data_IF_244745693248
#
_entry.id   IF_244745693248
#
_cell.length_a   1.000
_cell.length_b   1.000
_cell.length_c   1.000
_cell.angle_alpha   90.00
_cell.angle_beta   90.00
_cell.angle_gamma   90.00
#
_symmetry.space_group_name_H-M   'P 1'
#
loop_
_entity.id
_entity.type
_entity.pdbx_description
1 polymer ?
#
# COMPACT_ATOMS: atom_id res chain seq x y z
N UNK A 1 -17.76 -18.72 -11.50
CA UNK A 1 -16.68 -18.80 -11.50
C UNK A 1 -15.80 -19.80 -11.86
N UNK A 2 -14.59 -19.53 -12.56
CA UNK A 2 -13.78 -20.40 -12.77
C UNK A 2 -12.49 -19.91 -12.37
N UNK A 3 -12.18 -21.60 -11.51
CA UNK A 3 -10.91 -21.29 -10.97
C UNK A 3 -9.92 -22.36 -11.36
N UNK A 4 -8.81 -21.76 -11.78
CA UNK A 4 -7.59 -22.25 -11.59
C UNK A 4 -6.67 -22.71 -10.68
N UNK A 5 -6.57 -24.16 -10.77
CA UNK A 5 -5.59 -24.61 -9.71
C UNK A 5 -4.07 -24.75 -9.51
N UNK A 6 -3.27 -23.99 -9.22
CA UNK A 6 -1.99 -24.32 -9.12
C UNK A 6 -1.07 -24.78 -7.94
N UNK A 7 -0.02 -25.32 -8.32
CA UNK A 7 0.93 -25.84 -6.85
C UNK A 7 2.19 -25.01 -7.01
N UNK A 8 2.35 -24.81 -5.82
CA UNK A 8 3.27 -23.28 -5.63
C UNK A 8 4.26 -23.95 -4.61
N UNK A 9 5.62 -23.77 -4.84
CA UNK A 9 6.85 -24.35 -3.95
C UNK A 9 6.51 -23.17 -2.68
N UNK A 10 6.81 -23.45 -1.26
CA UNK A 10 6.92 -22.41 -0.56
C UNK A 10 7.24 -23.36 0.65
N UNK A 11 8.54 -22.15 1.70
CA UNK A 11 8.60 -22.69 2.92
C UNK A 11 7.89 -23.26 3.91
N UNK A 12 8.22 -24.21 4.18
CA UNK A 12 7.37 -24.55 5.33
C UNK A 12 6.83 -23.86 6.43
N UNK A 13 7.56 -23.20 7.04
CA UNK A 13 7.58 -22.14 8.08
C UNK A 13 6.41 -20.93 7.68
N UNK A 14 6.13 -20.47 6.54
CA UNK A 14 5.63 -19.52 5.58
C UNK A 14 4.16 -20.27 6.06
N UNK A 15 4.00 -21.54 5.33
CA UNK A 15 2.59 -22.32 4.69
C UNK A 15 2.05 -22.72 6.41
N UNK A 16 2.82 -22.82 7.10
CA UNK A 16 2.26 -23.17 8.69
C UNK A 16 1.64 -21.75 9.61
N UNK A 17 2.41 -21.32 9.40
CA UNK A 17 1.75 -19.31 9.77
C UNK A 17 0.54 -19.20 9.16
N UNK A 18 0.32 -19.38 7.72
CA UNK A 18 -0.67 -18.80 6.34
C UNK A 18 -2.15 -20.02 6.97
N UNK A 19 -1.35 -21.03 7.32
CA UNK A 19 -2.48 -21.97 7.87
C UNK A 19 -3.09 -21.97 9.38
N UNK A 20 -2.35 -21.34 9.99
CA UNK A 20 -3.10 -20.29 11.63
C UNK A 20 -3.53 -19.42 11.33
N UNK A 21 -3.26 -18.45 10.49
CA UNK A 21 -4.00 -17.35 10.02
C UNK A 21 -5.02 -17.76 9.25
N UNK A 22 -5.50 -18.65 8.48
CA UNK A 22 -6.11 -18.95 7.67
C UNK A 22 -7.29 -19.49 8.69
N UNK A 23 -6.94 -20.05 9.84
CA UNK A 23 -7.88 -20.76 11.08
C UNK A 23 -8.63 -19.56 11.70
N UNK A 24 -7.84 -18.62 12.16
CA UNK A 24 -7.92 -17.29 12.74
C UNK A 24 -9.27 -16.57 11.96
N UNK A 25 -8.98 -16.62 11.06
CA UNK A 25 -9.67 -16.51 10.42
C UNK A 25 -11.29 -16.57 9.74
N UNK A 26 -11.05 -18.08 9.99
CA UNK A 26 -12.07 -18.86 10.16
C UNK A 26 -12.54 -19.04 8.32
N UNK A 27 -11.40 -19.02 7.70
CA UNK A 27 -11.21 -18.89 6.08
C UNK A 27 -10.58 -20.16 5.71
N UNK A 28 -11.19 -20.38 4.62
CA UNK A 28 -10.03 -21.39 3.99
C UNK A 28 -8.29 -21.00 3.45
N UNK A 29 -7.95 -22.11 3.64
CA UNK A 29 -6.65 -21.91 2.99
C UNK A 29 -6.30 -21.15 1.72
N UNK A 30 -6.97 -21.68 0.49
CA UNK A 30 -7.42 -20.96 -0.99
C UNK A 30 -7.72 -19.64 -0.76
N UNK A 31 -8.63 -19.33 0.08
CA UNK A 31 -8.93 -18.16 0.21
C UNK A 31 -8.15 -17.08 0.78
N UNK A 32 -7.39 -17.44 1.97
CA UNK A 32 -6.15 -16.62 2.28
C UNK A 32 -5.30 -16.45 1.52
N UNK A 33 -5.08 -17.07 0.46
CA UNK A 33 -4.20 -16.81 -0.90
C UNK A 33 -4.53 -15.97 -1.28
N UNK A 34 -5.94 -16.22 -2.22
CA UNK A 34 -6.50 -15.00 -3.01
C UNK A 34 -6.41 -13.82 -2.11
N UNK A 35 -7.05 -13.28 -1.01
CA UNK A 35 -6.87 -12.36 0.02
C UNK A 35 -5.19 -11.72 -0.59
N UNK A 36 -4.63 -12.80 0.13
CA UNK A 36 -3.21 -11.96 -0.07
C UNK A 36 -2.85 -11.53 -1.47
N UNK A 37 -2.88 -12.22 -2.01
CA UNK A 37 -2.41 -11.74 -3.18
C UNK A 37 -3.03 -10.50 -4.28
N UNK A 38 -4.50 -10.73 -3.86
CA UNK A 38 -5.38 -9.09 -4.16
C UNK A 38 -4.81 -8.12 -3.42
N UNK A 39 -4.52 -8.25 -2.48
CA UNK A 39 -3.92 -7.03 -1.44
C UNK A 39 -2.25 -6.83 -1.83
N UNK A 40 -1.57 -7.91 -1.88
CA UNK A 40 -0.35 -7.38 -2.77
C UNK A 40 -0.31 -6.83 -4.47
N UNK A 41 -1.04 -7.08 -5.12
CA UNK A 41 -1.35 -6.79 -6.31
C UNK A 41 -1.78 -5.06 -6.44
N UNK A 42 -2.61 -4.79 -5.38
CA UNK A 42 -3.00 -3.86 -5.10
C UNK A 42 -2.52 -2.91 -4.42
N UNK A 43 -1.45 -3.58 -3.66
CA UNK A 43 -0.25 -2.09 -2.85
C UNK A 43 0.61 -1.97 -4.29
N UNK A 44 1.06 -3.20 -4.66
CA UNK A 44 1.91 -2.68 -6.00
C UNK A 44 1.74 -2.04 -6.78
N UNK A 45 0.48 -1.60 -7.14
CA UNK A 45 -0.49 -0.92 -8.18
C UNK A 45 -0.34 1.12 -7.70
N UNK A 46 -0.39 0.83 -6.16
CA UNK A 46 -0.29 1.42 -5.15
C UNK A 46 1.19 2.43 -5.31
N UNK A 47 1.96 1.50 -5.79
CA UNK A 47 3.39 1.89 -5.35
C UNK A 47 3.99 2.67 -7.07
N UNK A 48 3.11 2.04 -7.83
CA UNK A 48 3.25 2.59 -9.22
C UNK A 48 2.45 4.29 -9.27
N UNK A 49 1.59 4.57 -9.02
CA UNK A 49 0.91 5.15 -8.97
C UNK A 49 1.80 6.29 -8.49
N UNK A 50 2.17 6.11 -7.27
CA UNK A 50 2.50 7.00 -6.44
C UNK A 50 4.36 7.85 -7.23
N UNK A 51 4.93 6.44 -7.77
CA UNK A 51 5.83 6.45 -8.79
C UNK A 51 5.81 7.59 -9.43
N UNK A 52 4.79 7.32 -10.40
CA UNK A 52 4.06 8.21 -11.53
C UNK A 52 3.88 9.92 -11.02
N UNK A 53 2.91 10.05 -9.52
CA UNK A 53 3.14 11.16 -9.52
C UNK A 53 4.25 11.92 -9.16
N UNK A 54 5.13 11.19 -8.50
CA UNK A 54 6.64 11.63 -8.26
C UNK A 54 7.45 12.20 -9.27
N UNK A 55 7.38 11.08 -10.52
CA UNK A 55 7.91 11.33 -11.59
C UNK A 55 7.25 12.67 -12.04
N UNK A 56 6.01 13.02 -12.34
CA UNK A 56 4.96 13.93 -13.02
C UNK A 56 5.47 15.47 -12.10
N UNK A 57 6.11 15.75 -11.12
CA UNK A 57 6.02 16.75 -10.68
C UNK A 57 8.03 16.62 -9.78
N UNK A 58 8.88 15.86 -10.98
CA UNK A 58 10.32 15.64 -10.33
C UNK A 58 11.34 17.24 -10.86
N UNK A 59 10.19 18.05 -11.50
CA UNK A 59 10.66 19.33 -11.81
C UNK A 59 10.84 20.24 -11.05
N UNK A 60 11.56 21.33 -11.01
CA UNK A 60 11.71 22.26 -9.93
C UNK A 60 10.48 23.28 -10.16
N UNK A 61 9.76 23.47 -8.69
CA UNK A 61 8.94 24.29 -8.38
C UNK A 61 8.64 25.38 -9.15
N UNK A 62 7.46 25.71 -9.96
CA UNK A 62 7.28 27.04 -10.29
C UNK A 62 7.27 28.28 -9.40
N UNK A 63 7.42 29.10 -9.37
CA UNK A 63 7.08 30.58 -8.31
C UNK A 63 5.77 30.05 -7.76
N UNK A 64 4.48 29.90 -8.39
CA UNK A 64 3.38 30.00 -8.02
C UNK A 64 3.41 28.74 -6.95
N UNK A 65 4.16 27.54 -6.98
CA UNK A 65 3.94 26.29 -6.19
C UNK A 65 5.25 26.12 -4.87
N UNK A 66 6.23 27.20 -5.31
CA UNK A 66 6.87 28.09 -4.48
C UNK A 66 5.97 28.62 -3.21
N UNK A 67 5.52 29.44 -3.69
CA UNK A 67 4.25 30.48 -2.86
C UNK A 67 3.08 29.53 -2.35
N UNK A 68 2.63 28.87 -2.49
CA UNK A 68 1.44 27.69 -2.39
C UNK A 68 2.41 26.45 -0.97
N UNK A 69 4.07 26.14 -1.30
CA UNK A 69 4.46 25.36 0.16
C UNK A 69 4.34 26.06 1.04
N UNK A 70 4.59 27.48 0.41
CA UNK A 70 5.52 28.50 2.00
C UNK A 70 3.93 28.64 2.75
N UNK A 71 2.73 28.89 1.96
CA UNK A 71 1.87 29.24 2.42
C UNK A 71 1.24 27.83 3.54
N UNK A 72 1.33 26.82 2.81
CA UNK A 72 1.11 25.32 3.14
C UNK A 72 1.86 24.78 4.95
N UNK A 73 3.41 25.17 4.08
CA UNK A 73 4.42 24.72 5.54
C UNK A 73 3.92 25.99 6.93
N UNK A 74 2.85 27.11 6.65
CA UNK A 74 2.98 28.39 7.71
C UNK A 74 1.56 28.11 8.53
N UNK A 75 0.40 27.24 7.65
CA UNK A 75 -0.84 26.80 8.51
C UNK A 75 -0.39 25.33 8.78
N UNK A 76 0.20 24.17 8.48
CA UNK A 76 0.56 22.98 8.79
C UNK A 76 1.70 23.33 10.33
N UNK A 77 2.19 24.92 10.55
CA UNK A 77 3.17 24.89 12.15
C UNK A 77 1.99 25.11 12.61
N UNK A 78 1.11 26.05 12.90
CA UNK A 78 0.14 26.47 13.54
C UNK A 78 -1.08 25.94 13.77
N UNK A 79 -1.01 24.66 12.83
CA UNK A 79 -1.65 23.90 13.36
C UNK A 79 -1.40 22.57 14.61
N UNK A 80 0.03 22.25 14.17
CA UNK A 80 0.76 21.84 15.09
C UNK A 80 0.90 22.49 16.32
N UNK A 81 1.32 24.00 16.26
CA UNK A 81 1.59 24.52 17.85
C UNK A 81 0.31 24.37 18.54
N UNK A 82 -1.15 24.46 18.18
CA UNK A 82 -2.12 24.34 19.01
C UNK A 82 -2.37 23.43 19.37
N UNK A 83 -1.71 21.92 19.30
CA UNK A 83 -2.50 20.76 19.96
C UNK A 83 -1.33 20.30 21.11
N UNK A 84 -0.97 20.98 21.67
CA UNK A 84 0.01 21.16 22.44
C UNK A 84 -0.31 21.45 24.26
#
# INVERSE_FOLDING_TARGET
MKAIKTAISIEKDLFDQAEKMAQSMKVSRSKLFVIALQDFIAHQKNRELLAQINAAYSDEPDTAEQTLRRKSRRQHRRMMEGEW
#
